data_IF_106859375401
#
_entry.id   IF_106859375401
#
_cell.length_a   1.000
_cell.length_b   1.000
_cell.length_c   1.000
_cell.angle_alpha   90.00
_cell.angle_beta   90.00
_cell.angle_gamma   90.00
#
_symmetry.space_group_name_H-M   'P 1'
#
loop_
_entity.id
_entity.type
_entity.pdbx_description
1 polymer ?
#
# COMPACT_ATOMS: atom_id res chain seq x y z
N UNK A 1 -2.35 -28.62 3.04
CA UNK A 1 -2.73 -27.31 3.60
C UNK A 1 -2.21 -26.18 2.75
N UNK A 2 -3.04 -25.16 2.91
CA UNK A 2 -2.67 -23.87 2.17
C UNK A 2 -1.10 -23.05 2.78
N UNK A 3 -0.38 -23.30 1.95
CA UNK A 3 0.69 -22.17 2.11
C UNK A 3 0.93 -20.76 3.09
N UNK A 4 1.10 -20.61 3.90
CA UNK A 4 0.92 -19.27 4.93
C UNK A 4 2.32 -18.67 4.34
N UNK A 5 1.25 -17.41 4.54
CA UNK A 5 1.79 -16.28 3.39
C UNK A 5 3.63 -15.39 3.58
N UNK A 6 4.01 -15.86 4.68
CA UNK A 6 5.49 -15.53 5.27
C UNK A 6 6.27 -16.61 4.24
N UNK A 7 5.71 -17.92 3.51
CA UNK A 7 6.36 -18.89 3.56
C UNK A 7 6.56 -18.63 1.53
N UNK A 8 5.98 -17.65 1.16
CA UNK A 8 6.28 -16.93 -0.01
C UNK A 8 7.35 -16.40 -0.25
N UNK A 9 8.02 -16.25 1.25
CA UNK A 9 9.68 -15.70 1.23
C UNK A 9 10.64 -16.47 2.34
N UNK A 10 10.66 -17.38 1.00
CA UNK A 10 11.53 -18.24 1.48
C UNK A 10 13.32 -18.25 1.20
N UNK A 11 13.94 -19.18 1.31
CA UNK A 11 15.16 -19.03 0.84
C UNK A 11 15.31 -19.10 -0.55
N UNK A 12 14.34 -20.23 -1.32
CA UNK A 12 14.27 -19.71 -2.95
C UNK A 12 13.97 -18.82 -3.24
N UNK A 13 12.81 -17.40 -2.49
CA UNK A 13 12.66 -16.23 -3.44
C UNK A 13 13.90 -15.31 -3.06
N UNK A 14 14.75 -16.01 -2.16
CA UNK A 14 15.79 -14.87 -1.82
C UNK A 14 17.21 -15.21 -2.64
N UNK A 15 16.85 -15.94 -2.77
CA UNK A 15 18.14 -16.91 -4.37
C UNK A 15 17.41 -15.91 -5.43
N UNK A 16 15.84 -15.87 -5.87
CA UNK A 16 15.34 -16.03 -6.96
C UNK A 16 15.25 -14.22 -6.92
N UNK A 17 15.20 -13.13 -6.08
CA UNK A 17 15.54 -11.60 -6.04
C UNK A 17 16.80 -11.64 -6.03
N UNK A 18 17.81 -12.42 -5.21
CA UNK A 18 19.00 -12.51 -5.06
C UNK A 18 19.90 -12.52 -7.08
N UNK A 19 19.43 -13.47 -7.31
CA UNK A 19 19.43 -13.39 -9.11
C UNK A 19 19.11 -12.43 -9.55
N UNK A 20 17.77 -11.87 -9.81
CA UNK A 20 17.01 -10.78 -10.43
C UNK A 20 18.16 -9.31 -10.58
N UNK A 21 18.73 -9.16 -9.04
CA UNK A 21 19.41 -7.73 -8.57
C UNK A 21 20.90 -7.93 -9.53
N UNK A 22 21.49 -9.05 -9.38
CA UNK A 22 23.05 -9.32 -10.03
C UNK A 22 22.93 -9.19 -11.51
N UNK A 23 21.69 -9.71 -12.41
CA UNK A 23 21.61 -9.67 -13.66
C UNK A 23 21.39 -8.40 -13.75
N UNK A 24 20.99 -7.16 -13.14
CA UNK A 24 21.03 -5.78 -13.60
C UNK A 24 22.14 -4.79 -12.86
N UNK A 25 22.88 -4.96 -12.17
CA UNK A 25 24.08 -4.47 -11.33
C UNK A 25 24.73 -5.22 -10.91
N UNK A 26 26.53 -5.09 -11.54
CA UNK A 26 27.46 -5.75 -10.55
C UNK A 26 27.64 -5.52 -9.26
N UNK A 27 27.29 -4.58 -8.76
CA UNK A 27 27.66 -4.00 -7.67
C UNK A 27 26.52 -4.43 -6.68
N UNK A 28 25.51 -5.02 -6.25
CA UNK A 28 24.96 -6.44 -5.61
C UNK A 28 25.69 -7.51 -5.25
N UNK A 29 25.98 -7.50 -4.24
CA UNK A 29 26.83 -8.37 -3.21
C UNK A 29 25.56 -9.62 -2.87
N UNK A 30 25.64 -10.54 -4.03
CA UNK A 30 24.70 -11.63 -3.40
C UNK A 30 25.02 -12.61 -2.56
N UNK A 31 26.15 -12.89 -2.40
CA UNK A 31 27.05 -13.73 -1.39
C UNK A 31 26.76 -13.14 0.12
N UNK A 32 27.09 -11.74 -0.18
CA UNK A 32 26.79 -11.23 1.50
C UNK A 32 25.46 -11.38 1.68
N UNK A 33 24.43 -10.92 0.97
CA UNK A 33 22.80 -10.80 0.84
C UNK A 33 22.50 -12.16 1.12
N UNK A 34 22.82 -13.49 0.72
CA UNK A 34 22.73 -15.00 1.26
C UNK A 34 22.98 -14.93 2.79
N UNK A 35 24.21 -14.95 2.83
CA UNK A 35 24.44 -15.05 4.21
C UNK A 35 23.69 -14.32 5.50
N UNK A 36 23.23 -12.99 5.02
CA UNK A 36 22.21 -12.69 6.51
C UNK A 36 21.19 -12.48 6.42
N UNK A 37 20.59 -13.28 5.05
CA UNK A 37 18.96 -14.05 4.84
C UNK A 37 18.98 -15.15 5.38
N UNK A 38 19.95 -16.28 5.27
CA UNK A 38 20.09 -17.59 5.86
C UNK A 38 20.32 -17.80 7.50
N UNK A 39 20.62 -16.72 7.86
CA UNK A 39 20.66 -16.91 9.45
C UNK A 39 19.62 -17.13 10.40
N UNK A 40 19.03 -15.95 9.76
CA UNK A 40 17.37 -15.63 10.57
C UNK A 40 16.09 -16.25 9.98
N UNK A 41 16.27 -16.34 8.30
CA UNK A 41 14.98 -16.07 8.11
C UNK A 41 13.68 -17.03 8.56
N UNK A 42 14.18 -18.05 8.45
CA UNK A 42 12.74 -19.37 9.04
C UNK A 42 12.60 -19.09 10.58
N UNK A 43 13.17 -18.59 11.27
CA UNK A 43 12.49 -18.16 12.61
C UNK A 43 11.69 -16.89 12.71
N UNK A 44 11.65 -15.91 11.42
CA UNK A 44 10.57 -14.89 11.26
C UNK A 44 9.67 -15.09 11.04
N UNK A 45 8.08 -14.16 11.47
CA UNK A 45 7.29 -14.12 10.70
C UNK A 45 6.95 -12.68 9.66
N UNK A 46 6.37 -12.85 9.10
CA UNK A 46 5.90 -12.61 7.66
C UNK A 46 6.41 -11.00 7.60
N UNK A 47 5.93 -9.94 8.25
CA UNK A 47 6.21 -8.44 8.20
C UNK A 47 7.76 -8.59 8.70
N UNK A 48 8.53 -8.89 9.33
CA UNK A 48 10.24 -9.65 9.85
C UNK A 48 10.76 -10.05 8.85
N UNK A 49 10.74 -10.75 7.93
CA UNK A 49 11.45 -11.53 6.49
C UNK A 49 11.03 -10.22 5.76
N UNK A 50 10.13 -9.07 5.55
CA UNK A 50 10.41 -8.13 4.88
C UNK A 50 11.18 -7.49 4.95
N UNK A 51 11.46 -6.65 6.35
CA UNK A 51 11.95 -5.79 6.95
C UNK A 51 13.91 -6.55 6.80
N UNK A 52 14.01 -7.85 6.96
CA UNK A 52 15.20 -8.59 7.17
C UNK A 52 15.41 -8.18 5.24
N UNK A 53 14.92 -8.85 4.14
CA UNK A 53 15.36 -8.69 3.08
C UNK A 53 15.44 -7.32 2.90
N UNK A 54 14.63 -6.48 2.65
CA UNK A 54 14.84 -4.61 2.80
C UNK A 54 16.65 -4.50 3.32
N UNK A 55 16.51 -5.25 4.58
CA UNK A 55 17.99 -4.36 5.18
C UNK A 55 18.99 -4.96 4.91
N UNK A 56 18.65 -6.63 4.46
CA UNK A 56 19.72 -7.11 3.52
C UNK A 56 19.90 -6.56 1.67
N UNK A 57 19.25 -5.78 1.18
CA UNK A 57 19.11 -5.56 -0.06
C UNK A 57 20.32 -4.03 0.46
N UNK A 58 19.87 -3.51 1.17
CA UNK A 58 20.81 -2.02 1.44
C UNK A 58 21.71 -2.27 1.47
N UNK A 59 22.18 -3.02 2.98
CA UNK A 59 23.82 -3.73 2.90
C UNK A 59 24.59 -4.02 2.10
N UNK A 60 24.05 -5.04 0.92
CA UNK A 60 24.49 -5.48 -0.28
C UNK A 60 24.31 -4.79 -1.57
N UNK A 61 23.54 -3.65 -1.39
CA UNK A 61 23.57 -3.10 -2.83
C UNK A 61 24.00 -1.41 -2.37
N UNK A 62 25.42 -1.49 -2.30
CA UNK A 62 26.15 0.01 -1.98
C UNK A 62 25.94 1.15 -2.90
N UNK A 63 24.93 1.97 -3.19
CA UNK A 63 24.26 2.54 -3.78
C UNK A 63 23.61 3.49 -3.24
N UNK A 64 23.69 5.18 -3.77
CA UNK A 64 22.98 6.00 -3.46
C UNK A 64 21.37 5.23 -3.28
N UNK A 65 20.09 6.45 -2.57
CA UNK A 65 19.14 6.10 -2.69
C UNK A 65 18.33 6.00 -3.70
N UNK A 66 18.55 7.07 -4.72
CA UNK A 66 18.25 7.23 -6.14
C UNK A 66 18.90 6.06 -7.10
N UNK A 67 19.98 5.41 -7.11
CA UNK A 67 21.07 4.49 -8.05
C UNK A 67 20.02 3.09 -7.72
N UNK A 68 19.93 2.81 -6.03
CA UNK A 68 19.36 1.92 -5.70
C UNK A 68 17.77 1.93 -6.78
N UNK A 69 17.06 3.05 -6.57
CA UNK A 69 15.89 2.54 -7.16
C UNK A 69 15.77 2.76 -9.08
N UNK A 70 16.76 2.96 -9.42
CA UNK A 70 17.11 2.76 -10.86
C UNK A 70 17.40 0.89 -11.30
N UNK A 71 18.15 0.64 -10.10
CA UNK A 71 18.46 -0.74 -10.08
C UNK A 71 17.14 -1.83 -10.10
N UNK A 72 16.15 -1.00 -9.10
CA UNK A 72 14.88 -1.75 -9.13
C UNK A 72 13.57 -1.67 -10.37
N UNK A 73 13.93 -0.21 -10.60
CA UNK A 73 12.74 -0.23 -11.98
C UNK A 73 13.47 -1.08 -12.96
N UNK A 74 14.51 -1.52 -13.18
CA UNK A 74 14.74 -2.67 -14.30
C UNK A 74 14.54 -3.93 -13.97
N UNK A 75 14.01 -4.19 -12.94
CA UNK A 75 13.71 -5.75 -12.30
C UNK A 75 12.12 -5.76 -12.46
N UNK A 76 11.46 -4.18 -12.00
CA UNK A 76 9.63 -4.47 -11.87
C UNK A 76 9.26 -5.43 -12.87
N UNK A 77 9.15 -5.61 -14.31
CA UNK A 77 8.79 -6.22 -15.05
C UNK A 77 7.89 -5.35 -15.90
N UNK A 78 6.83 -5.52 -16.93
CA UNK A 78 5.95 -5.25 -17.43
C UNK A 78 4.65 -4.72 -16.33
N UNK A 79 3.82 -3.79 -16.78
CA UNK A 79 2.50 -3.80 -16.08
C UNK A 79 1.70 -4.87 -15.82
N UNK A 80 0.73 -4.83 -14.77
CA UNK A 80 -0.46 -6.19 -14.59
C UNK A 80 -1.54 -5.26 -14.92
N UNK A 81 -2.46 -6.04 -15.84
CA UNK A 81 -3.75 -5.59 -16.40
C UNK A 81 -4.41 -6.25 -15.07
N UNK A 82 -5.96 -5.59 -14.85
CA UNK A 82 -6.66 -5.71 -13.66
C UNK A 82 -6.83 -5.30 -12.16
N UNK A 83 -7.35 -6.03 -11.37
CA UNK A 83 -7.47 -5.29 -10.12
C UNK A 83 -6.28 -6.42 -9.01
N UNK A 84 -6.00 -5.83 -8.09
CA UNK A 84 -4.96 -6.81 -7.23
C UNK A 84 -5.18 -8.37 -6.68
N UNK A 85 -5.02 -9.44 -7.18
CA UNK A 85 -4.82 -10.61 -6.32
C UNK A 85 -3.59 -10.59 -5.24
N UNK A 86 -3.69 -10.20 -4.34
CA UNK A 86 -3.45 -10.29 -3.04
C UNK A 86 -2.23 -12.00 -3.16
N UNK A 87 -1.11 -12.09 -3.70
CA UNK A 87 -0.14 -13.44 -3.82
C UNK A 87 -0.36 -14.04 -5.01
N UNK A 88 -1.64 -13.63 -6.01
CA UNK A 88 -1.09 -14.24 -7.41
C UNK A 88 0.03 -13.74 -8.48
N UNK A 89 0.09 -12.66 -8.07
CA UNK A 89 0.87 -11.18 -9.27
C UNK A 89 1.77 -10.69 -8.40
N UNK A 90 3.09 -9.89 -8.47
CA UNK A 90 3.99 -8.84 -8.27
C UNK A 90 4.28 -9.35 -6.70
N UNK A 91 3.67 -9.99 -5.99
CA UNK A 91 4.30 -10.15 -4.71
C UNK A 91 5.55 -10.17 -4.12
N UNK A 92 6.41 -11.18 -5.41
CA UNK A 92 7.93 -11.13 -5.44
C UNK A 92 8.39 -10.14 -4.99
N UNK A 93 7.78 -8.72 -5.67
CA UNK A 93 8.08 -7.71 -5.06
C UNK A 93 7.61 -6.69 -3.90
N UNK A 94 7.44 -7.32 -2.61
CA UNK A 94 7.20 -6.67 -1.62
C UNK A 94 8.53 -6.01 -1.01
N UNK A 95 9.15 -6.68 -0.83
CA UNK A 95 10.67 -6.01 -0.26
C UNK A 95 11.22 -5.03 -0.77
N UNK A 96 10.96 -5.03 -1.99
CA UNK A 96 11.57 -3.74 -2.80
C UNK A 96 10.47 -2.56 -2.40
N UNK A 97 9.27 -2.53 -2.20
CA UNK A 97 8.54 -1.65 -1.98
C UNK A 97 8.78 -1.66 0.04
N UNK A 98 8.99 -2.53 0.52
CA UNK A 98 9.72 -2.41 1.78
C UNK A 98 10.58 -1.67 2.39
N UNK A 99 11.50 -1.30 0.98
CA UNK A 99 13.37 -1.03 1.30
C UNK A 99 12.67 0.47 0.74
N UNK A 100 11.62 0.72 -0.15
CA UNK A 100 11.13 2.47 -0.27
C UNK A 100 10.66 2.73 0.83
N UNK A 101 9.84 2.29 1.73
CA UNK A 101 9.14 2.64 2.72
C UNK A 101 10.04 2.83 4.20
N UNK A 102 11.09 1.74 4.08
CA UNK A 102 12.34 1.83 5.31
C UNK A 102 13.36 3.15 5.23
N UNK A 103 13.52 3.47 3.88
CA UNK A 103 14.43 4.62 3.10
C UNK A 103 14.17 5.49 2.40
N UNK A 104 12.99 5.50 1.61
CA UNK A 104 12.54 6.53 0.84
C UNK A 104 11.65 7.86 2.11
N UNK A 105 11.41 7.93 3.37
CA UNK A 105 11.07 9.07 3.92
C UNK A 105 11.47 10.20 3.61
N UNK A 106 12.38 10.47 3.01
CA UNK A 106 12.90 11.71 2.74
C UNK A 106 13.18 12.42 1.64
N UNK A 107 13.00 11.28 0.61
CA UNK A 107 13.15 11.25 -0.70
C UNK A 107 12.02 11.63 -1.45
N UNK A 108 11.25 12.62 -1.69
CA UNK A 108 9.88 12.50 -2.11
C UNK A 108 9.76 12.37 -3.05
N UNK A 109 10.01 13.14 -4.07
CA UNK A 109 10.07 12.98 -6.15
C UNK A 109 10.30 11.52 -5.76
N UNK A 110 11.39 10.77 -5.84
CA UNK A 110 12.06 10.00 -6.10
C UNK A 110 10.95 8.52 -5.73
N UNK A 111 10.71 8.72 -3.91
CA UNK A 111 9.72 7.63 -3.33
C UNK A 111 8.41 7.74 -4.36
N UNK A 112 8.01 8.76 -4.34
CA UNK A 112 6.80 9.26 -4.85
C UNK A 112 6.68 8.27 -6.50
N UNK A 113 7.61 8.76 -7.37
CA UNK A 113 7.90 8.26 -8.32
C UNK A 113 7.69 6.99 -8.66
N UNK A 114 8.81 5.85 -8.09
CA UNK A 114 9.11 4.91 -7.75
C UNK A 114 7.84 3.94 -7.18
N UNK A 115 7.12 4.97 -6.02
CA UNK A 115 5.70 3.82 -5.56
C UNK A 115 4.53 3.83 -6.89
N UNK A 116 4.51 4.81 -7.48
CA UNK A 116 3.40 4.58 -8.46
C UNK A 116 3.97 3.56 -9.38
N UNK A 117 5.29 3.72 -9.94
CA UNK A 117 5.16 2.42 -10.64
C UNK A 117 5.14 1.24 -10.04
N UNK A 118 5.84 1.13 -8.99
CA UNK A 118 5.86 -0.09 -8.34
C UNK A 118 4.19 -0.67 -8.10
N UNK A 119 3.56 0.28 -7.78
CA UNK A 119 1.81 -0.11 -7.95
C UNK A 119 1.43 -0.82 -8.97
N UNK A 120 1.45 -0.41 -10.08
CA UNK A 120 1.25 -0.87 -11.71
C UNK A 120 1.95 -2.22 -11.80
N UNK A 121 3.06 -2.84 -10.52
CA UNK A 121 3.18 -3.93 -11.24
C UNK A 121 2.84 -5.34 -9.34
N UNK A 122 2.38 -4.54 -8.43
CA UNK A 122 2.47 -5.18 -6.86
C UNK A 122 1.64 -3.72 -6.45
N UNK A 123 2.22 -3.28 -5.17
CA UNK A 123 1.90 -2.03 -4.21
C UNK A 123 2.83 -1.46 -4.12
N UNK A 124 2.22 0.11 -4.36
CA UNK A 124 3.26 1.02 -3.32
C UNK A 124 2.36 1.94 -2.23
N UNK A 125 1.50 0.69 -1.37
CA UNK A 125 0.45 1.57 -0.47
C UNK A 125 1.54 1.59 0.89
N UNK A 126 2.23 0.77 0.93
CA UNK A 126 3.32 1.04 2.52
C UNK A 126 4.72 1.82 1.83
N UNK A 127 4.71 1.83 0.77
CA UNK A 127 6.02 2.80 0.70
C UNK A 127 5.68 4.14 0.39
N UNK A 128 4.04 4.68 0.38
CA UNK A 128 3.79 6.06 0.46
C UNK A 128 3.51 6.58 1.77
N UNK A 129 3.41 5.66 2.84
CA UNK A 129 2.91 6.28 4.21
C UNK A 129 4.08 6.55 5.05
N UNK A 130 5.12 6.83 5.09
CA UNK A 130 6.54 7.18 5.53
C UNK A 130 6.42 8.97 5.16
N UNK A 131 6.05 8.93 3.10
CA UNK A 131 5.94 10.25 2.97
C UNK A 131 4.43 10.68 3.09
N UNK A 132 3.34 10.39 3.54
CA UNK A 132 1.84 10.75 4.17
C UNK A 132 2.66 11.29 5.71
N UNK A 133 2.94 10.90 6.61
CA UNK A 133 3.94 11.25 7.70
C UNK A 133 4.47 12.47 7.39
N UNK A 134 5.78 12.39 6.63
CA UNK A 134 6.67 13.35 6.67
C UNK A 134 6.67 14.66 5.76
N UNK A 135 5.22 14.43 4.63
CA UNK A 135 5.46 15.46 3.55
C UNK A 135 3.84 15.44 3.64
N UNK A 136 2.90 15.48 4.62
CA UNK A 136 1.18 15.14 4.26
C UNK A 136 0.79 16.23 3.37
N UNK A 137 0.83 17.24 3.34
CA UNK A 137 0.35 18.49 2.21
C UNK A 137 0.90 17.82 0.93
N UNK A 138 1.73 17.57 0.44
CA UNK A 138 2.41 17.19 -0.78
C UNK A 138 1.91 15.90 -1.04
N UNK A 139 1.83 14.85 -0.10
CA UNK A 139 0.88 13.84 -0.85
C UNK A 139 -0.18 13.56 -0.65
N UNK A 140 -1.07 14.47 0.19
CA UNK A 140 -2.48 14.26 -0.05
C UNK A 140 -2.85 15.15 -1.74
N UNK A 141 -2.05 16.07 -1.97
CA UNK A 141 -2.08 17.09 -3.20
C UNK A 141 -1.93 16.06 -4.32
N UNK A 142 -1.09 15.10 -4.29
CA UNK A 142 -0.59 13.75 -5.06
C UNK A 142 -1.52 13.26 -5.18
N UNK A 143 -2.25 12.53 -4.26
CA UNK A 143 -3.13 11.64 -3.70
C UNK A 143 -4.41 12.04 -4.58
N UNK A 144 -4.95 13.08 -4.86
CA UNK A 144 -5.43 13.80 -4.75
C UNK A 144 -5.75 13.78 -6.55
N UNK A 145 -4.65 13.99 -6.92
CA UNK A 145 -4.51 13.78 -8.70
C UNK A 145 -4.46 12.68 -9.29
N UNK A 146 -3.97 11.51 -8.34
CA UNK A 146 -3.81 9.64 -8.57
C UNK A 146 -5.61 9.42 -8.40
N UNK A 147 -6.07 9.97 -7.69
CA UNK A 147 -7.28 9.83 -7.53
C UNK A 147 -7.91 9.58 -9.00
N UNK A 148 -7.71 10.03 -9.83
CA UNK A 148 -8.42 10.27 -11.13
C UNK A 148 -7.44 9.94 -12.47
N UNK A 149 -6.17 9.35 -11.77
CA UNK A 149 -5.20 8.55 -12.79
C UNK A 149 -6.07 7.79 -13.66
N UNK A 150 -5.48 7.32 -15.26
CA UNK A 150 -5.65 6.55 -16.18
C UNK A 150 -5.73 5.17 -15.46
N UNK A 151 -4.64 4.80 -14.67
CA UNK A 151 -4.64 3.60 -14.28
C UNK A 151 -4.79 2.98 -12.82
N UNK A 152 -5.86 1.98 -13.17
CA UNK A 152 -6.72 1.33 -11.86
C UNK A 152 -5.94 1.17 -10.64
N UNK A 153 -4.86 0.73 -10.57
CA UNK A 153 -3.94 0.70 -9.73
C UNK A 153 -3.04 1.97 -8.60
N UNK A 154 -3.20 2.41 -9.78
CA UNK A 154 -2.98 4.18 -8.86
C UNK A 154 -3.49 4.89 -8.51
N UNK A 155 -4.97 4.57 -8.84
CA UNK A 155 -6.59 5.33 -8.34
C UNK A 155 -6.45 4.17 -7.26
N UNK A 156 -6.41 3.36 -7.26
CA UNK A 156 -6.48 2.16 -5.73
C UNK A 156 -5.21 2.75 -5.02
N UNK A 157 -3.83 2.94 -5.22
CA UNK A 157 -3.04 3.39 -4.05
C UNK A 157 -3.62 4.91 -3.68
N UNK A 158 -3.73 5.69 -4.19
CA UNK A 158 -4.54 7.06 -4.12
C UNK A 158 -5.66 7.00 -2.74
N UNK A 159 -6.58 6.00 -2.54
CA UNK A 159 -6.98 5.43 -1.76
C UNK A 159 -6.79 4.66 -0.12
N UNK A 160 -5.63 3.73 -0.53
CA UNK A 160 -5.47 2.44 0.04
C UNK A 160 -4.01 2.94 0.92
N UNK A 161 -3.08 3.94 0.35
CA UNK A 161 -2.25 3.88 0.89
C UNK A 161 -2.59 5.35 2.35
N UNK A 162 -3.44 6.01 2.60
CA UNK A 162 -3.96 6.66 3.51
C UNK A 162 -4.86 6.49 4.67
N UNK A 163 -5.42 5.43 4.39
CA UNK A 163 -6.01 4.43 5.17
C UNK A 163 -5.48 4.13 6.79
N UNK A 164 -6.49 4.67 7.72
CA UNK A 164 -5.70 5.20 8.99
C UNK A 164 -5.59 3.76 9.61
N UNK A 165 -5.66 2.46 9.26
CA UNK A 165 -5.71 1.39 9.96
C UNK A 165 -5.78 0.36 8.70
N UNK A 166 -5.11 0.44 7.93
CA UNK A 166 -4.00 -0.11 6.90
C UNK A 166 -3.72 -1.73 7.70
N UNK A 167 -3.95 -3.11 7.61
CA UNK A 167 -3.04 -3.99 7.72
C UNK A 167 -1.60 -3.98 7.72
N UNK A 168 -0.97 -4.56 8.58
CA UNK A 168 0.39 -4.38 8.48
C UNK A 168 1.29 -3.48 8.44
N UNK A 169 0.28 -2.23 8.75
CA UNK A 169 0.91 -1.02 8.99
C UNK A 169 0.80 -0.54 10.16
N UNK A 170 1.66 0.86 10.67
CA UNK A 170 1.58 1.24 12.01
C UNK A 170 0.11 2.45 11.63
N UNK A 171 -0.89 2.44 12.48
CA UNK A 171 -2.08 3.51 12.72
C UNK A 171 -1.40 4.99 12.24
N UNK A 172 -1.78 5.60 11.45
CA UNK A 172 -1.63 7.02 11.54
C UNK A 172 -3.02 7.67 10.90
N UNK A 173 -2.90 8.81 11.56
CA UNK A 173 -4.43 10.05 11.27
C UNK A 173 -3.87 11.05 10.83
N UNK A 174 -2.97 11.35 10.09
CA UNK A 174 -2.75 12.35 8.94
C UNK A 174 -4.38 13.07 8.32
N UNK A 175 -4.67 12.09 7.50
CA UNK A 175 -5.86 12.08 6.91
C UNK A 175 -7.34 13.13 7.74
N UNK A 176 -7.07 13.02 8.84
CA UNK A 176 -7.87 14.03 9.83
C UNK A 176 -7.56 15.14 9.80
N UNK A 177 -6.72 15.94 9.57
CA UNK A 177 -6.06 17.48 9.47
C UNK A 177 -6.13 18.02 7.92
N UNK A 178 -6.09 16.69 6.89
CA UNK A 178 -6.39 17.12 5.88
C UNK A 178 -7.59 16.81 5.13
N UNK A 179 -8.47 16.66 6.35
CA UNK A 179 -9.82 15.63 5.61
C UNK A 179 -10.55 16.59 4.48
N UNK A 180 -10.77 17.56 3.80
CA UNK A 180 -11.55 18.39 3.14
C UNK A 180 -10.08 17.20 1.50
N UNK A 181 -9.38 17.38 1.57
CA UNK A 181 -8.30 16.64 0.57
C UNK A 181 -9.20 14.90 0.70
N UNK A 182 -8.89 14.43 2.26
CA UNK A 182 -9.42 12.86 2.15
C UNK A 182 -10.66 12.85 1.66
N UNK A 183 -12.12 13.27 1.73
CA UNK A 183 -12.88 13.54 1.43
C UNK A 183 -13.37 13.55 0.26
N UNK A 184 -12.49 14.57 -0.28
CA UNK A 184 -12.19 15.23 -1.98
C UNK A 184 -11.65 13.08 -2.91
N UNK A 185 -10.24 12.94 -2.41
CA UNK A 185 -10.06 11.69 -2.77
C UNK A 185 -11.27 10.63 -3.06
N UNK A 186 -11.45 10.48 -1.81
CA UNK A 186 -12.79 9.17 -1.78
C UNK A 186 -13.80 9.40 -2.98
N UNK A 187 -14.70 10.65 -2.55
CA UNK A 187 -15.40 11.44 -3.68
C UNK A 187 -15.14 11.16 -5.50
N UNK A 188 -13.68 11.48 -5.73
CA UNK A 188 -13.43 11.13 -7.08
C UNK A 188 -13.92 9.38 -6.85
N UNK A 189 -13.18 8.52 -6.37
CA UNK A 189 -13.42 7.44 -6.49
C UNK A 189 -14.97 6.30 -6.40
N UNK A 190 -15.94 7.37 -5.34
CA UNK A 190 -17.06 6.69 -5.19
C UNK A 190 -17.82 5.77 -5.92
N UNK A 191 -17.22 5.90 -7.45
CA UNK A 191 -18.44 5.72 -8.37
C UNK A 191 -17.47 4.43 -9.41
N UNK A 192 -16.46 4.46 -8.87
CA UNK A 192 -15.17 3.77 -9.86
C UNK A 192 -15.73 2.08 -10.04
N UNK A 193 -15.27 1.40 -11.44
CA UNK A 193 -15.68 0.14 -11.50
C UNK A 193 -15.33 -0.70 -11.31
N UNK A 194 -13.90 -0.45 -10.60
CA UNK A 194 -13.29 -1.36 -9.96
C UNK A 194 -13.74 -1.88 -8.96
N UNK A 195 -13.50 -3.16 -8.40
CA UNK A 195 -14.57 -3.45 -7.00
C UNK A 195 -13.06 -3.58 -5.95
N UNK A 196 -11.89 -3.96 -6.14
CA UNK A 196 -10.93 -3.45 -5.36
C UNK A 196 -10.62 -1.86 -4.47
N UNK A 197 -11.02 -1.03 -5.98
CA UNK A 197 -11.14 0.31 -5.89
C UNK A 197 -12.18 0.66 -4.48
N UNK A 198 -13.27 0.28 -4.72
CA UNK A 198 -14.51 0.21 -4.33
C UNK A 198 -14.54 -0.37 -2.97
N UNK A 199 -13.64 -1.33 -2.53
CA UNK A 199 -13.49 -2.15 -1.27
C UNK A 199 -12.55 -1.43 -0.40
N UNK A 200 -11.33 -0.44 -1.19
CA UNK A 200 -10.32 0.18 -0.51
C UNK A 200 -11.52 1.79 0.37
N UNK A 201 -12.10 2.35 -0.83
CA UNK A 201 -12.67 3.43 -0.37
C UNK A 201 -13.68 3.10 0.54
N UNK A 202 -14.63 2.10 0.83
CA UNK A 202 -15.19 0.98 2.18
C UNK A 202 -14.37 1.07 2.96
N UNK A 203 -13.01 0.55 2.93
CA UNK A 203 -12.22 0.31 4.37
C UNK A 203 -11.94 1.57 4.61
N UNK A 204 -11.60 2.96 3.71
CA UNK A 204 -11.26 3.97 4.66
C UNK A 204 -12.44 4.36 4.93
N UNK A 205 -13.12 4.28 4.85
CA UNK A 205 -14.72 4.74 5.45
C UNK A 205 -15.10 4.20 6.99
N UNK A 206 -14.77 2.53 6.65
CA UNK A 206 -14.89 2.33 7.90
C UNK A 206 -14.03 2.61 9.33
N UNK A 207 -12.70 2.52 8.63
CA UNK A 207 -11.45 3.02 9.38
C UNK A 207 -11.73 4.25 10.07
N UNK A 208 -12.14 5.37 9.50
CA UNK A 208 -13.15 7.24 9.88
C UNK A 208 -14.11 6.59 10.68
N UNK A 209 -15.09 5.64 10.67
CA UNK A 209 -16.35 5.29 11.80
C UNK A 209 -15.50 5.02 12.77
N UNK A 210 -14.38 4.23 12.91
CA UNK A 210 -13.58 3.22 14.04
C UNK A 210 -12.81 4.70 14.84
N UNK A 211 -12.15 5.71 14.14
CA UNK A 211 -11.47 6.54 14.58
C UNK A 211 -12.50 8.03 15.17
N UNK A 212 -13.30 8.56 13.91
CA UNK A 212 -13.84 9.16 13.98
C UNK A 212 -15.71 9.52 13.50
N UNK A 213 -16.29 8.61 14.55
CA UNK A 213 -18.05 8.40 14.29
C UNK A 213 -18.73 9.99 13.32
N UNK A 214 -18.47 10.85 13.95
CA UNK A 214 -19.08 12.19 13.56
C UNK A 214 -18.46 12.37 11.93
N UNK A 215 -17.21 12.68 11.85
CA UNK A 215 -16.85 12.87 10.46
C UNK A 215 -17.00 11.97 9.09
N UNK A 216 -17.42 10.12 9.78
CA UNK A 216 -17.80 9.15 8.97
C UNK A 216 -19.26 9.95 8.48
N UNK A 217 -20.09 10.11 9.73
CA UNK A 217 -21.65 10.34 9.55
C UNK A 217 -21.69 11.40 8.16
N UNK A 218 -21.30 12.49 8.08
CA UNK A 218 -20.90 13.30 7.89
C UNK A 218 -20.90 13.29 5.92
N UNK A 219 -19.47 12.24 5.99
CA UNK A 219 -18.95 12.31 4.66
C UNK A 219 -20.18 11.19 3.97
N UNK A 220 -20.84 10.10 5.00
CA UNK A 220 -22.15 9.46 4.17
C UNK A 220 -23.57 10.35 4.34
N UNK A 221 -23.76 11.41 4.78
CA UNK A 221 -24.81 11.80 4.89
C UNK A 221 -24.79 12.93 3.29
N UNK A 222 -23.32 13.28 3.17
CA UNK A 222 -23.58 13.78 2.25
C UNK A 222 -23.84 13.29 0.62
N UNK A 223 -23.19 12.31 0.73
CA UNK A 223 -23.23 10.88 -0.35
C UNK A 223 -24.51 10.40 -0.87
N UNK A 224 -25.38 10.36 0.49
CA UNK A 224 -26.68 10.53 1.02
C UNK A 224 -27.97 11.32 0.16
N UNK A 225 -27.54 12.55 0.17
CA UNK A 225 -28.30 13.74 -0.76
C UNK A 225 -28.45 13.23 -2.06
N UNK A 226 -27.33 12.67 -2.45
CA UNK A 226 -26.98 12.80 -4.10
C UNK A 226 -27.83 11.66 -4.88
N UNK A 227 -27.57 11.07 -6.01
CA UNK A 227 -27.98 10.24 -6.41
C UNK A 227 -27.60 8.58 -6.53
N UNK A 228 -27.53 7.83 -5.43
CA UNK A 228 -26.58 6.92 -5.50
C UNK A 228 -26.63 5.72 -6.63
N UNK A 229 -24.97 5.67 -7.05
CA UNK A 229 -25.20 4.61 -7.97
C UNK A 229 -24.80 3.53 -7.31
N UNK A 230 -24.81 2.20 -8.34
CA UNK A 230 -24.58 0.81 -7.85
C UNK A 230 -23.43 0.82 -7.11
N UNK A 231 -22.14 1.40 -7.42
CA UNK A 231 -21.15 1.44 -6.80
C UNK A 231 -20.66 2.15 -5.53
N UNK A 232 -21.58 3.39 -5.42
CA UNK A 232 -21.61 4.16 -4.54
C UNK A 232 -22.60 3.89 -2.91
N UNK A 233 -23.66 3.41 -3.65
CA UNK A 233 -24.21 2.14 -2.77
C UNK A 233 -23.90 1.32 -1.83
N UNK A 234 -23.31 0.55 -2.83
CA UNK A 234 -21.83 -0.48 -2.21
C UNK A 234 -21.49 0.01 -1.52
N UNK A 235 -20.77 0.89 -1.70
CA UNK A 235 -19.63 1.50 -0.81
C UNK A 235 -19.89 1.89 1.00
N UNK A 236 -21.17 2.50 0.62
CA UNK A 236 -21.80 3.10 1.15
C UNK A 236 -21.99 1.76 2.81
N UNK A 237 -23.06 0.87 1.85
CA UNK A 237 -23.20 -0.44 2.93
C UNK A 237 -21.72 -1.46 3.00
N UNK A 238 -20.99 -1.06 2.88
CA UNK A 238 -19.78 -2.18 3.26
C UNK A 238 -18.88 -0.90 4.35
N UNK A 239 -18.86 -0.19 3.92
CA UNK A 239 -17.91 1.06 4.91
C UNK A 239 -18.81 0.90 6.16
N UNK A 240 -20.02 0.72 6.53
CA UNK A 240 -21.04 0.92 7.83
C UNK A 240 -21.19 -0.45 8.18
N UNK A 241 -20.51 -1.46 8.29
CA UNK A 241 -20.18 -2.64 8.48
C UNK A 241 -19.95 -2.38 9.94
N UNK A 242 -19.40 -2.08 10.78
CA UNK A 242 -18.81 -1.83 12.31
C UNK A 242 -19.65 -0.79 12.51
N UNK A 243 -20.56 0.33 12.40
CA UNK A 243 -21.47 0.76 12.77
C UNK A 243 -22.53 -0.18 12.93
N UNK A 244 -23.25 -0.32 12.09
CA UNK A 244 -24.27 -1.90 12.14
C UNK A 244 -24.09 -2.56 13.12
N UNK A 245 -22.75 -3.25 13.55
CA UNK A 245 -22.15 -4.19 14.57
C UNK A 245 -22.82 -3.44 16.13
N UNK A 246 -21.68 -2.33 16.08
CA UNK A 246 -22.60 -1.47 17.28
C UNK A 246 -23.76 -1.57 17.59
N UNK A 247 -24.26 -0.67 16.56
CA UNK A 247 -25.61 -0.12 16.64
C UNK A 247 -26.56 -1.56 17.34
N UNK A 248 -26.70 -2.83 16.44
CA UNK A 248 -27.25 -4.32 16.70
C UNK A 248 -27.10 -4.57 18.40
N UNK A 249 -25.31 -4.43 18.55
CA UNK A 249 -25.32 -4.91 19.58
C UNK A 249 -25.54 -4.01 21.15
N UNK A 250 -25.97 -2.51 21.07
CA UNK A 250 -27.00 -0.93 21.50
C UNK A 250 -28.40 -1.83 21.99
N UNK A 251 -28.85 -2.69 20.67
CA UNK A 251 -30.35 -2.50 21.09
C UNK A 251 -30.44 -4.32 22.13
N UNK A 252 -29.17 -4.75 22.22
CA UNK A 252 -29.89 -6.09 22.75
C UNK A 252 -29.13 -5.75 24.27
N UNK A 253 -29.35 -4.76 24.96
CA UNK A 253 -28.73 -4.16 26.07
C UNK A 253 -30.14 -3.13 26.48
#
# INVERSE_FOLDING_TARGET
>A
MAKKVKDYYDLVYAEDLSRRLQKVTDKFDAQHFMSLVESDLEALEFTQRQELLARSIKECLPLSYADSLKVFEQILGPELEGGLGMFSEGYWLWPIGKYVELYGGQEFELSAAFSKELTKRFTGEFSMRPLLANYPKATMDLLLEWSQDENMRVRRLASECMRIRLPWAKKQTVVLDYFDEFTAILRNLKDDRDKSIQKSVANNLNDLYKEDPEKFERVIGTWQEEKLSPSCAWIIKHASRTKNKVEKQALLI
#
